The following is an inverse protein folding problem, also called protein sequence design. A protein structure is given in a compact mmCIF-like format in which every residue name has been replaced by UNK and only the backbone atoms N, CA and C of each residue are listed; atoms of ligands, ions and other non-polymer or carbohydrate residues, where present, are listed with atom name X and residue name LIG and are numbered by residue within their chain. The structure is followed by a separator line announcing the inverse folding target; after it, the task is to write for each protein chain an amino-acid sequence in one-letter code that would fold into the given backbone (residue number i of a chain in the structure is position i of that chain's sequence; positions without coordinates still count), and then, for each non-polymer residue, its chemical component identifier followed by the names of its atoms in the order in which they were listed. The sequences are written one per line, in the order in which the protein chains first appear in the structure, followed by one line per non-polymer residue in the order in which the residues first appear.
data_IF_408035121480
#
_entry.id   IF_408035121480
#
_cell.length_a   1.000
_cell.length_b   1.000
_cell.length_c   1.000
_cell.angle_alpha   90.00
_cell.angle_beta   90.00
_cell.angle_gamma   90.00
#
_symmetry.space_group_name_H-M   'P 1'
#
loop_
_entity.id
_entity.type
_entity.pdbx_description
1 polymer ?
#
# COMPACT_ATOMS: atom_id res chain seq x y z
N UNK A 1 17.64 -4.55 -11.43
CA UNK A 1 17.15 -2.86 -10.72
C UNK A 1 15.97 -3.47 -9.51
N UNK A 2 15.78 -3.48 -8.13
CA UNK A 2 15.47 -3.62 -6.92
C UNK A 2 14.14 -3.20 -7.29
N UNK A 3 13.24 -3.51 -7.07
CA UNK A 3 11.34 -3.12 -7.25
C UNK A 3 11.27 -3.33 -5.39
N UNK A 4 10.88 -2.19 -4.94
CA UNK A 4 10.07 -2.29 -3.35
C UNK A 4 8.91 -2.45 -3.15
N UNK A 5 7.54 -3.51 -3.54
CA UNK A 5 6.72 -3.70 -3.19
C UNK A 5 6.07 -3.42 -1.32
N UNK A 6 5.06 -2.40 -1.66
CA UNK A 6 4.26 -1.63 -0.14
C UNK A 6 2.87 -2.00 -0.84
N UNK A 7 2.35 -3.62 -0.31
CA UNK A 7 1.12 -3.76 -0.44
C UNK A 7 -0.02 -3.49 0.51
N UNK A 8 -0.89 -2.72 0.22
CA UNK A 8 -2.35 -2.18 1.35
C UNK A 8 -2.82 -4.00 1.63
N UNK A 9 -4.02 -3.87 2.37
CA UNK A 9 -4.58 -5.40 2.46
C UNK A 9 -4.78 -6.07 0.92
N UNK A 10 -4.63 -7.37 1.43
CA UNK A 10 -4.71 -8.57 0.02
C UNK A 10 -5.61 -9.64 0.69
N UNK A 11 -6.53 -9.92 -0.02
CA UNK A 11 -7.63 -10.93 0.36
C UNK A 11 -6.64 -12.42 0.34
N UNK A 12 -6.00 -12.82 1.58
CA UNK A 12 -5.25 -13.82 1.74
C UNK A 12 -5.49 -14.35 3.28
N UNK A 13 -5.04 -15.52 3.19
CA UNK A 13 -5.36 -15.90 4.34
C UNK A 13 -5.25 -15.29 5.97
N UNK A 14 -3.64 -14.54 5.72
CA UNK A 14 -3.03 -14.05 6.76
C UNK A 14 -4.19 -12.66 7.13
N UNK A 15 -5.44 -12.42 6.15
CA UNK A 15 -5.90 -11.00 6.47
C UNK A 15 -7.74 -11.92 7.32
N UNK A 16 -7.92 -12.87 7.57
CA UNK A 16 -8.85 -13.60 7.79
C UNK A 16 -9.25 -13.11 9.32
N UNK A 17 -8.45 -13.10 9.78
CA UNK A 17 -8.44 -12.46 11.59
C UNK A 17 -8.04 -11.06 11.62
N UNK A 18 -7.91 -10.44 10.66
CA UNK A 18 -7.61 -8.82 10.77
C UNK A 18 -9.11 -7.99 11.43
N UNK A 19 -9.25 -7.29 12.25
CA UNK A 19 -10.03 -6.56 13.18
C UNK A 19 -10.52 -5.41 12.12
N UNK A 20 -9.47 -4.96 11.48
CA UNK A 20 -9.29 -4.07 10.76
C UNK A 20 -9.07 -3.80 8.79
N UNK A 21 -9.91 -3.91 8.17
CA UNK A 21 -9.66 -4.04 6.52
C UNK A 21 -10.16 -2.86 5.70
N UNK A 22 -9.46 -2.25 4.59
CA UNK A 22 -9.41 -1.29 4.32
C UNK A 22 -8.93 -1.23 2.48
N UNK A 23 -10.36 -1.14 1.65
CA UNK A 23 -9.17 -1.24 0.39
C UNK A 23 -8.76 -2.61 0.05
N UNK A 24 -9.13 -3.48 0.82
CA UNK A 24 -9.32 -4.81 0.32
C UNK A 24 -9.27 -5.18 -1.35
N UNK A 25 -7.76 -5.83 -1.70
CA UNK A 25 -7.44 -5.93 -3.12
C UNK A 25 -7.51 -7.85 -3.17
N UNK A 26 -7.96 -8.52 -4.32
CA UNK A 26 -7.84 -9.51 -4.44
C UNK A 26 -6.36 -9.96 -5.03
N UNK A 27 -5.87 -11.38 -4.48
CA UNK A 27 -4.57 -11.47 -4.66
C UNK A 27 -4.27 -11.59 -6.10
N UNK A 28 -5.11 -11.69 -7.24
CA UNK A 28 -4.65 -12.08 -8.54
C UNK A 28 -4.61 -10.63 -9.30
N UNK A 29 -5.25 -9.37 -8.34
CA UNK A 29 -5.30 -7.81 -8.96
C UNK A 29 -3.83 -7.56 -8.59
N UNK A 30 -3.33 -8.11 -7.33
CA UNK A 30 -1.88 -7.59 -6.09
C UNK A 30 -0.87 -7.92 -7.47
N UNK A 31 -1.26 -9.65 -8.10
CA UNK A 31 -0.48 -9.77 -9.06
C UNK A 31 0.01 -9.05 -10.15
N UNK A 32 -1.18 -8.92 -10.97
CA UNK A 32 -0.99 -7.60 -12.04
C UNK A 32 -0.12 -6.34 -11.79
N UNK A 33 -0.94 -6.09 -10.69
CA UNK A 33 -0.05 -4.74 -10.33
C UNK A 33 1.45 -4.75 -10.10
N UNK A 34 1.43 -5.70 -9.27
CA UNK A 34 2.61 -5.96 -8.57
C UNK A 34 3.96 -5.98 -10.15
N UNK A 35 3.32 -7.35 -11.10
CA UNK A 35 4.16 -7.42 -12.30
C UNK A 35 4.18 -6.19 -13.67
N UNK A 36 3.42 -5.55 -13.34
CA UNK A 36 3.14 -4.03 -14.04
C UNK A 36 4.65 -3.14 -13.42
N UNK A 37 4.32 -3.30 -11.98
CA UNK A 37 5.44 -1.64 -11.42
C UNK A 37 6.58 -2.82 -11.50
N UNK A 38 7.16 -3.95 -11.33
CA UNK A 38 8.15 -4.44 -11.30
C UNK A 38 9.17 -4.28 -13.15
N UNK A 39 8.19 -4.54 -14.30
CA UNK A 39 8.14 -4.37 -15.57
C UNK A 39 8.62 -2.65 -15.63
N UNK A 40 7.60 -1.81 -14.87
CA UNK A 40 8.08 -0.52 -15.40
C UNK A 40 9.07 -0.12 -14.59
N UNK A 41 10.44 -0.71 -14.02
CA UNK A 41 11.19 -0.91 -13.19
C UNK A 41 11.27 0.18 -12.12
N UNK A 42 10.19 0.43 -11.33
CA UNK A 42 9.76 1.23 -10.10
C UNK A 42 10.76 1.46 -8.97
N UNK A 43 11.08 1.55 -8.22
CA UNK A 43 11.77 1.89 -7.12
C UNK A 43 11.20 1.17 -6.19
N UNK A 44 9.87 2.01 -5.84
CA UNK A 44 8.88 1.67 -5.04
C UNK A 44 7.61 1.73 -5.54
N UNK A 45 6.73 0.82 -5.16
CA UNK A 45 5.33 0.69 -5.82
C UNK A 45 4.37 0.47 -4.47
N UNK A 46 2.99 0.90 -4.75
CA UNK A 46 2.11 0.52 -3.77
C UNK A 46 1.21 -0.59 -4.75
N UNK A 47 0.68 -1.12 -3.80
CA UNK A 47 -0.61 -2.33 -3.99
C UNK A 47 -2.11 -2.35 -3.36
N UNK A 48 -3.16 -1.96 -3.38
CA UNK A 48 -3.65 -1.19 -4.71
C UNK A 48 -2.54 0.16 -4.57
N UNK A 49 -2.43 0.77 -5.67
CA UNK A 49 -1.34 2.31 -5.92
C UNK A 49 -2.42 3.22 -5.66
N UNK A 50 -3.97 3.47 -5.21
CA UNK A 50 -4.13 4.30 -4.45
C UNK A 50 -3.42 4.64 -3.01
N UNK A 51 -2.56 3.61 -2.54
CA UNK A 51 -2.23 3.77 -1.72
C UNK A 51 -1.07 4.81 -1.43
N UNK A 52 -0.53 4.58 -2.61
CA UNK A 52 0.51 6.31 -2.72
C UNK A 52 0.13 7.33 -2.87
N UNK A 53 -1.50 7.89 -3.16
CA UNK A 53 -2.24 8.77 -2.24
C UNK A 53 -2.43 9.46 -1.11
N UNK A 54 -2.64 8.37 -0.52
CA UNK A 54 -2.67 8.01 1.32
C UNK A 54 -1.25 8.22 1.47
N UNK A 55 -0.53 7.70 1.40
CA UNK A 55 1.19 7.87 1.64
C UNK A 55 1.75 9.28 1.42
N UNK A 56 1.07 9.69 0.22
CA UNK A 56 1.55 10.98 -0.05
C UNK A 56 0.67 12.30 1.27
N UNK A 57 -0.53 12.12 0.91
CA UNK A 57 -0.87 12.65 2.32
C UNK A 57 -0.46 12.74 3.19
N UNK A 58 0.10 11.56 4.14
CA UNK A 58 0.80 11.21 5.24
C UNK A 58 2.17 12.09 5.10
N UNK A 59 2.70 11.99 4.15
CA UNK A 59 4.18 12.45 4.05
C UNK A 59 4.35 13.79 4.32
N UNK A 60 2.93 14.75 3.96
CA UNK A 60 2.84 16.14 3.74
C UNK A 60 1.89 16.74 4.90
N UNK A 61 1.71 15.96 5.70
CA UNK A 61 1.74 16.55 7.16
C UNK A 61 2.48 16.57 8.02
N UNK A 62 2.45 18.06 8.53
CA UNK A 62 3.59 18.57 9.45
C UNK A 62 3.35 18.02 10.69
N UNK A 63 4.86 18.05 11.16
CA UNK A 63 5.31 16.69 12.51
C UNK A 63 4.64 17.52 13.45
N UNK A 64 3.98 18.55 13.91
CA UNK A 64 3.42 19.34 15.18
C UNK A 64 1.88 18.57 15.00
N UNK A 65 1.08 18.45 13.91
CA UNK A 65 -0.20 17.56 13.46
C UNK A 65 0.19 16.61 13.53
N UNK A 66 1.27 15.42 13.13
CA UNK A 66 1.46 13.80 13.25
C UNK A 66 1.57 13.55 14.43
N UNK A 67 2.17 14.60 15.88
CA UNK A 67 2.47 14.12 16.88
C UNK A 67 1.18 13.92 17.43
N UNK A 68 0.01 15.09 17.15
CA UNK A 68 -1.22 15.09 18.03
C UNK A 68 -2.06 14.07 17.61
N UNK A 69 -1.94 13.43 16.40
CA UNK A 69 -2.68 12.46 15.92
C UNK A 69 -2.27 10.85 16.51
N UNK A 70 -3.41 10.34 17.28
CA UNK A 70 -3.39 9.08 17.91
C UNK A 70 -3.56 7.91 16.79
N UNK A 71 -3.06 7.65 15.46
CA UNK A 71 -2.99 6.69 14.73
C UNK A 71 -1.54 5.79 15.51
#
# INVERSE_FOLDING_TARGET
TVTTIKPGFVQTRLLENAEKTFWVLSPDQAAVQILAAVKQKKQVAYTPARWGLVMLIIRHIPSFIFRRLSI
#
